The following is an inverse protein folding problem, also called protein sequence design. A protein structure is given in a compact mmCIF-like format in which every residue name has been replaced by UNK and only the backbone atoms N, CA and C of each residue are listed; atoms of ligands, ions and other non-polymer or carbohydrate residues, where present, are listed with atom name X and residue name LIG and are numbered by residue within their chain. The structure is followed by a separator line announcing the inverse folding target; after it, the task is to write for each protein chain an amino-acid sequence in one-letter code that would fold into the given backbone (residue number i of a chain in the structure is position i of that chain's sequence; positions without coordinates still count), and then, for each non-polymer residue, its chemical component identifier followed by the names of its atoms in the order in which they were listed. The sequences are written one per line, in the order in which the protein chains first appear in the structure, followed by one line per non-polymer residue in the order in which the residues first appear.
data_IF_286695612616
#
_entry.id   IF_286695612616
#
_cell.length_a   1.000
_cell.length_b   1.000
_cell.length_c   1.000
_cell.angle_alpha   90.00
_cell.angle_beta   90.00
_cell.angle_gamma   90.00
#
_symmetry.space_group_name_H-M   'P 1'
#
loop_
_entity.id
_entity.type
_entity.pdbx_description
1 polymer ?
#
# COMPACT_ATOMS: atom_id res chain seq x y z
N UNK A 1 -1.96 -11.56 -20.36
CA UNK A 1 -1.72 -12.45 -19.04
C UNK A 1 -2.37 -12.73 -18.22
N UNK A 2 -2.12 -13.81 -17.47
CA UNK A 2 -2.55 -14.47 -16.63
C UNK A 2 -1.67 -14.02 -15.09
N UNK A 3 -2.01 -13.65 -14.22
CA UNK A 3 -1.22 -13.18 -13.13
C UNK A 3 -0.84 -14.58 -12.54
N UNK A 4 0.61 -14.67 -11.82
CA UNK A 4 1.49 -15.45 -11.35
C UNK A 4 1.10 -15.75 -10.17
N UNK A 5 1.82 -17.11 -9.57
CA UNK A 5 1.37 -17.37 -8.21
C UNK A 5 1.64 -16.28 -7.23
N UNK A 6 3.02 -16.00 -7.24
CA UNK A 6 3.48 -14.32 -6.84
C UNK A 6 2.42 -13.19 -6.34
N UNK A 7 2.03 -12.96 -7.90
CA UNK A 7 1.21 -11.85 -7.93
C UNK A 7 -0.12 -11.36 -7.31
N UNK A 8 -0.75 -13.11 -7.27
CA UNK A 8 -1.92 -13.21 -6.39
C UNK A 8 -1.68 -13.35 -4.83
N UNK A 9 -0.33 -13.89 -4.48
CA UNK A 9 -0.14 -13.81 -2.94
C UNK A 9 0.54 -12.19 -2.40
N UNK A 10 1.27 -11.64 -3.49
CA UNK A 10 1.11 -9.88 -3.31
C UNK A 10 -0.08 -9.07 -3.08
N UNK A 11 -0.77 -9.39 -4.04
CA UNK A 11 -2.43 -9.04 -3.70
C UNK A 11 -3.28 -9.09 -2.47
N UNK A 12 -3.24 -10.50 -1.67
CA UNK A 12 -3.81 -10.77 -1.12
C UNK A 12 -3.18 -10.47 0.14
N UNK A 13 -2.17 -9.91 0.66
CA UNK A 13 -1.43 -9.05 1.68
C UNK A 13 -1.56 -7.85 1.68
N UNK A 14 -1.73 -6.80 0.24
CA UNK A 14 -1.99 -5.67 0.36
C UNK A 14 -3.59 -5.60 0.68
N UNK A 15 -4.33 -6.36 0.19
CA UNK A 15 -5.88 -6.35 0.59
C UNK A 15 -6.00 -6.39 2.30
N UNK A 16 -5.24 -8.02 2.75
CA UNK A 16 -5.31 -8.04 4.31
C UNK A 16 -4.81 -6.85 5.19
N UNK A 17 -3.47 -6.20 4.35
CA UNK A 17 -2.98 -5.06 5.61
C UNK A 17 -3.46 -3.78 5.31
N UNK A 18 -4.54 -3.83 4.26
CA UNK A 18 -5.23 -2.26 3.87
C UNK A 18 -6.59 -2.33 5.25
N UNK A 19 -6.86 -3.84 6.15
CA UNK A 19 -7.86 -3.95 7.00
C UNK A 19 -7.35 -4.05 8.44
N UNK A 20 -6.09 -4.46 8.54
CA UNK A 20 -5.44 -4.81 9.44
C UNK A 20 -4.46 -3.83 9.99
N UNK A 21 -4.28 -3.08 9.13
CA UNK A 21 -3.00 -1.99 9.14
C UNK A 21 -2.83 -0.75 8.58
N UNK A 22 -4.10 -0.15 8.48
CA UNK A 22 -4.63 0.74 7.41
C UNK A 22 -3.70 2.16 7.42
N UNK A 23 -3.56 2.24 8.93
CA UNK A 23 -2.18 3.46 8.96
C UNK A 23 -0.99 3.18 8.14
N UNK A 24 -0.48 2.02 8.11
CA UNK A 24 0.43 1.71 7.26
C UNK A 24 0.18 1.29 5.49
N UNK A 25 -1.62 1.46 4.87
CA UNK A 25 -1.37 1.28 3.75
C UNK A 25 -1.70 3.15 3.42
N UNK A 26 -0.93 3.00 1.62
CA UNK A 26 -0.20 2.43 1.45
C UNK A 26 0.73 1.85 0.93
N UNK A 27 1.13 0.37 1.16
CA UNK A 27 2.42 -0.36 1.15
C UNK A 27 3.25 0.03 -0.52
N UNK A 28 3.24 1.07 -0.78
CA UNK A 28 4.08 1.29 -1.80
C UNK A 28 5.40 1.30 -1.66
N UNK A 29 5.91 1.10 -2.75
CA UNK A 29 7.50 1.35 -3.52
C UNK A 29 8.29 2.53 -2.64
N UNK A 30 7.18 3.58 -2.35
CA UNK A 30 7.12 5.23 -2.40
C UNK A 30 6.47 5.24 -1.57
N UNK A 31 6.25 4.49 -0.11
CA UNK A 31 5.64 5.79 0.81
C UNK A 31 6.00 6.80 1.42
N UNK A 32 7.00 7.43 1.06
CA UNK A 32 7.72 8.50 1.07
C UNK A 32 6.10 9.80 0.82
N UNK A 33 5.88 9.49 0.09
CA UNK A 33 4.23 10.15 0.12
C UNK A 33 3.16 10.44 1.19
N UNK A 34 3.42 9.88 2.17
CA UNK A 34 2.70 10.27 3.39
C UNK A 34 3.29 11.94 3.20
N UNK A 35 2.48 11.81 2.05
CA UNK A 35 2.37 13.74 1.58
C UNK A 35 2.58 14.42 2.50
N UNK A 36 3.82 15.67 2.48
CA UNK A 36 3.76 17.32 2.89
C UNK A 36 2.30 17.27 3.44
N UNK A 37 2.83 17.86 5.29
CA UNK A 37 1.95 18.62 5.51
C UNK A 37 0.92 20.05 4.96
N UNK A 38 0.19 20.19 4.21
CA UNK A 38 0.00 21.74 3.73
C UNK A 38 0.65 22.36 4.32
N UNK A 39 1.75 23.72 3.80
CA UNK A 39 2.32 24.70 4.08
C UNK A 39 1.05 25.45 4.73
N UNK A 40 1.05 25.60 6.49
CA UNK A 40 0.76 26.19 6.61
C UNK A 40 1.49 27.64 6.47
N UNK A 41 0.68 29.13 6.33
CA UNK A 41 0.38 30.30 5.63
C UNK A 41 2.12 30.55 5.38
#
# INVERSE_FOLDING_TARGET
MDPDAVEIRVLGCLIEKQRTTPDAYPLSLNARRLVRPPALP
#
